data_IF_947663605063
#
_entry.id   IF_947663605063
#
_cell.length_a   1.000
_cell.length_b   1.000
_cell.length_c   1.000
_cell.angle_alpha   90.00
_cell.angle_beta   90.00
_cell.angle_gamma   90.00
#
_symmetry.space_group_name_H-M   'P 1'
#
loop_
_entity.id
_entity.type
_entity.pdbx_description
1 polymer ?
#
# COMPACT_ATOMS: atom_id res chain seq x y z
N UNK A 1 10.42 -11.28 17.18
CA UNK A 1 9.75 -12.60 16.57
C UNK A 1 8.40 -12.26 16.04
N UNK A 2 8.23 -11.88 14.80
CA UNK A 2 7.02 -11.88 13.96
C UNK A 2 6.16 -12.17 14.60
N UNK A 3 4.91 -11.39 14.56
CA UNK A 3 3.49 -11.50 14.80
C UNK A 3 3.38 -12.04 13.10
N UNK A 4 2.92 -13.08 12.65
CA UNK A 4 3.17 -13.80 11.28
C UNK A 4 1.36 -13.23 10.76
N UNK A 5 2.30 -12.41 9.78
CA UNK A 5 1.07 -12.15 8.75
C UNK A 5 0.56 -13.33 8.20
N UNK A 6 -0.68 -13.36 8.68
CA UNK A 6 -1.12 -15.41 8.27
C UNK A 6 -1.75 -15.18 7.16
N UNK A 7 -1.69 -15.71 6.10
CA UNK A 7 -2.12 -15.91 4.64
C UNK A 7 -3.02 -15.31 4.44
N UNK A 8 -4.22 -15.02 5.36
CA UNK A 8 -5.58 -13.88 4.79
C UNK A 8 -5.01 -12.42 4.80
N UNK A 9 -4.14 -12.06 5.28
CA UNK A 9 -3.11 -10.79 5.50
C UNK A 9 -3.16 -10.33 3.71
N UNK A 10 -2.16 -11.78 3.00
CA UNK A 10 -1.90 -11.58 1.92
C UNK A 10 -3.13 -11.68 1.06
N UNK A 11 -3.80 -12.72 0.81
CA UNK A 11 -4.97 -12.69 0.52
C UNK A 11 -5.83 -11.45 0.10
N UNK A 12 -5.74 -10.66 1.16
CA UNK A 12 -6.75 -9.17 1.19
C UNK A 12 -5.33 -8.04 0.66
N UNK A 13 -4.44 -8.05 0.60
CA UNK A 13 -3.52 -7.41 -0.25
C UNK A 13 -3.32 -7.45 -1.20
N UNK A 14 -3.44 -9.25 -2.01
CA UNK A 14 -3.78 -9.15 -3.25
C UNK A 14 -4.73 -9.40 -4.14
N UNK A 15 -5.93 -9.06 -3.31
CA UNK A 15 -7.29 -8.41 -4.03
C UNK A 15 -7.06 -7.47 -4.53
N UNK A 16 -6.77 -6.26 -3.72
CA UNK A 16 -6.30 -5.07 -4.33
C UNK A 16 -5.75 -4.80 -5.55
N UNK A 17 -4.45 -5.87 -5.13
CA UNK A 17 -3.59 -5.65 -6.63
C UNK A 17 -4.33 -6.19 -7.77
N UNK A 18 -5.07 -7.53 -7.62
CA UNK A 18 -6.02 -7.94 -8.58
C UNK A 18 -6.88 -7.11 -9.68
N UNK A 19 -7.53 -6.04 -8.47
CA UNK A 19 -9.15 -5.36 -8.64
C UNK A 19 -7.45 -4.33 -9.77
N UNK A 20 -6.48 -3.91 -9.10
CA UNK A 20 -5.48 -2.82 -9.90
C UNK A 20 -5.17 -3.19 -11.67
N UNK A 21 -5.10 -4.35 -11.37
CA UNK A 21 -4.38 -5.51 -12.89
C UNK A 21 -6.08 -5.37 -13.58
N UNK A 22 -7.22 -5.73 -13.30
CA UNK A 22 -8.36 -5.53 -13.79
C UNK A 22 -8.56 -4.14 -14.25
N UNK A 23 -8.19 -3.06 -13.31
CA UNK A 23 -7.68 -1.72 -14.13
C UNK A 23 -7.18 -1.27 -15.32
N UNK A 24 -5.77 -1.94 -14.96
CA UNK A 24 -4.76 -1.87 -16.20
C UNK A 24 -5.22 -2.20 -17.53
N UNK A 25 -5.96 -3.55 -17.14
CA UNK A 25 -6.05 -3.82 -18.53
C UNK A 25 -7.65 -3.63 -19.15
N UNK A 26 -8.26 -2.86 -18.16
CA UNK A 26 -9.54 -1.66 -19.06
C UNK A 26 -9.05 -0.17 -19.53
N UNK A 27 -8.55 0.58 -18.66
CA UNK A 27 -7.74 1.61 -19.06
C UNK A 27 -6.16 2.22 -19.78
N UNK A 28 -5.29 1.03 -19.78
CA UNK A 28 -4.24 0.46 -20.38
C UNK A 28 -3.33 1.74 -19.98
N UNK A 29 -3.54 2.55 -18.63
CA UNK A 29 -2.40 3.56 -17.96
C UNK A 29 -2.48 3.23 -16.71
N UNK A 30 -1.23 2.56 -16.75
CA UNK A 30 -0.69 2.18 -15.25
C UNK A 30 -0.55 3.36 -14.39
N UNK A 31 -0.37 4.60 -14.95
CA UNK A 31 0.02 5.50 -14.13
C UNK A 31 -1.32 6.44 -13.66
N UNK A 32 -2.55 5.82 -13.83
CA UNK A 32 -3.37 6.74 -13.77
C UNK A 32 -4.32 5.79 -12.46
N UNK A 33 -3.78 4.22 -12.68
CA UNK A 33 -4.33 3.26 -11.87
C UNK A 33 -3.64 3.36 -10.42
N UNK A 34 -2.19 3.10 -10.61
CA UNK A 34 -1.20 3.44 -9.30
C UNK A 34 -1.62 5.18 -9.29
N UNK A 35 -2.32 5.95 -9.59
CA UNK A 35 -2.43 7.13 -8.38
C UNK A 35 -4.06 7.00 -8.05
N UNK A 36 -4.85 6.13 -8.50
CA UNK A 36 -6.33 6.14 -8.00
C UNK A 36 -6.14 4.90 -7.49
N UNK A 37 -5.29 3.85 -6.74
CA UNK A 37 -4.90 2.52 -6.13
C UNK A 37 -4.54 3.14 -4.43
N UNK A 38 -2.85 4.31 -4.71
CA UNK A 38 -2.79 5.19 -3.42
C UNK A 38 -3.84 6.16 -2.67
N UNK A 39 -4.78 6.79 -3.83
CA UNK A 39 -5.47 7.96 -3.74
C UNK A 39 -6.67 7.06 -2.69
N UNK A 40 -7.22 6.10 -2.96
CA UNK A 40 -8.34 4.86 -2.37
C UNK A 40 -7.48 4.82 -0.83
N UNK A 41 -6.36 4.07 -0.83
CA UNK A 41 -5.22 3.56 0.27
C UNK A 41 -5.34 4.81 1.19
N UNK A 42 -5.32 6.09 0.70
CA UNK A 42 -4.87 7.51 1.92
C UNK A 42 -6.22 7.90 2.52
N UNK A 43 -7.71 7.43 1.53
CA UNK A 43 -9.23 7.47 1.67
C UNK A 43 -9.26 6.53 3.04
N UNK A 44 -9.33 5.75 2.06
CA UNK A 44 -9.79 4.23 3.75
C UNK A 44 -8.89 4.66 4.74
N UNK A 45 -7.73 4.90 4.93
CA UNK A 45 -6.95 4.98 6.20
C UNK A 45 -7.42 6.50 6.80
N UNK A 46 -7.74 7.52 6.49
CA UNK A 46 -8.29 8.93 7.11
C UNK A 46 -9.57 8.39 7.60
N UNK A 47 -10.40 7.42 6.91
CA UNK A 47 -12.04 6.99 7.70
C UNK A 47 -11.61 6.17 8.62
N UNK A 48 -10.57 5.26 8.51
CA UNK A 48 -10.40 4.25 9.18
C UNK A 48 -9.80 5.01 10.41
N UNK A 49 -9.13 6.24 11.13
CA UNK A 49 -8.38 6.83 11.65
C UNK A 49 -9.39 7.79 12.51
N UNK A 50 -10.38 7.98 11.70
CA UNK A 50 -11.57 8.97 12.19
C UNK A 50 -12.52 8.70 13.03
N UNK A 51 -12.51 6.65 13.24
CA UNK A 51 -13.13 6.23 13.77
C UNK A 51 -12.94 5.90 15.47
N UNK A 52 -11.54 6.18 15.81
CA UNK A 52 -10.65 5.90 16.62
C UNK A 52 -11.13 7.75 17.94
N UNK A 53 -11.75 8.66 17.20
CA UNK A 53 -11.68 9.94 17.72
C UNK A 53 -13.31 10.47 18.04
N UNK A 54 -13.78 11.10 18.72
CA UNK A 54 -14.77 11.84 19.11
C UNK A 54 -15.27 12.65 18.98
N UNK A 55 -14.38 13.61 18.06
CA UNK A 55 -15.04 14.80 17.72
C UNK A 55 -13.54 15.03 16.41
N UNK A 56 -13.99 16.53 15.49
CA UNK A 56 -13.19 16.44 14.61
C UNK A 56 -12.14 17.28 15.07
N UNK A 57 -12.23 17.81 15.89
CA UNK A 57 -11.18 18.39 17.10
C UNK A 57 -10.12 17.81 17.80
N UNK A 58 -10.45 16.89 17.99
CA UNK A 58 -9.49 15.86 18.54
C UNK A 58 -8.68 15.00 17.39
N UNK A 59 -9.49 14.47 16.43
CA UNK A 59 -8.74 13.92 14.86
C UNK A 59 -7.79 14.97 14.60
N UNK A 60 -8.25 16.44 14.59
CA UNK A 60 -7.39 17.31 14.26
C UNK A 60 -6.23 17.80 14.51
N UNK A 61 -6.03 17.57 16.39
CA UNK A 61 -4.80 17.19 17.32
C UNK A 61 -3.94 16.30 16.85
N UNK A 62 -4.53 14.94 16.13
CA UNK A 62 -3.99 14.10 16.11
C UNK A 62 -3.32 13.97 14.80
N UNK A 63 -3.80 14.71 13.80
CA UNK A 63 -3.22 14.43 12.58
C UNK A 63 -2.37 14.35 11.94
N UNK A 64 -0.92 15.19 12.59
CA UNK A 64 0.43 14.84 11.79
C UNK A 64 0.99 13.68 12.45
N UNK A 65 0.63 12.99 13.52
CA UNK A 65 0.93 11.91 14.13
C UNK A 65 0.25 10.46 13.46
N UNK A 66 -0.80 10.62 12.84
CA UNK A 66 -1.71 9.73 11.66
C UNK A 66 -0.81 9.45 10.39
N UNK A 67 -0.20 11.33 9.88
CA UNK A 67 0.52 11.01 8.59
C UNK A 67 1.79 10.58 8.83
N UNK A 68 2.17 10.70 9.97
CA UNK A 68 3.34 10.16 10.11
C UNK A 68 3.45 8.62 10.46
N UNK A 69 2.49 7.74 11.09
CA UNK A 69 2.53 6.88 11.04
C UNK A 69 2.29 6.22 9.86
N UNK A 70 0.86 6.65 8.97
CA UNK A 70 0.95 5.87 7.62
C UNK A 70 2.22 5.85 6.47
N UNK A 71 2.83 7.49 6.32
CA UNK A 71 4.38 7.37 6.04
C UNK A 71 4.89 6.69 6.05
N UNK A 72 5.13 6.24 7.23
CA UNK A 72 6.29 5.49 7.74
C UNK A 72 6.00 4.09 7.50
N UNK A 73 5.31 3.64 7.78
CA UNK A 73 4.53 2.32 7.29
C UNK A 73 4.68 1.84 5.97
N UNK A 74 4.26 2.77 5.12
CA UNK A 74 3.81 2.44 3.83
C UNK A 74 5.57 2.57 3.12
N UNK A 75 6.33 3.46 3.69
CA UNK A 75 7.45 3.71 3.53
C UNK A 75 8.71 2.25 4.33
N UNK A 76 8.60 2.23 4.74
CA UNK A 76 9.08 0.48 5.06
C UNK A 76 8.68 -0.48 4.29
N UNK A 77 7.10 -0.70 4.06
CA UNK A 77 6.89 -1.87 3.00
C UNK A 77 7.24 -1.05 1.72
N UNK A 78 7.42 -0.41 0.88
CA UNK A 78 7.94 0.44 -0.04
C UNK A 78 9.56 -0.34 -0.26
N UNK A 79 10.21 -0.06 1.11
CA UNK A 79 11.81 0.07 1.02
C UNK A 79 12.00 -1.70 0.93
N UNK A 80 11.72 -2.56 1.53
CA UNK A 80 11.57 -3.79 1.51
C UNK A 80 10.95 -4.56 -0.05
N UNK A 81 10.06 -4.01 -0.18
CA UNK A 81 9.53 -4.39 -1.77
C UNK A 81 10.53 -4.36 -2.75
N UNK A 82 10.98 -2.87 -2.74
CA UNK A 82 12.27 -2.25 -3.91
C UNK A 82 13.51 -3.10 -3.72
N UNK A 83 14.03 -3.69 -2.77
CA UNK A 83 14.97 -3.81 -2.09
C UNK A 83 15.18 -5.47 -2.51
N UNK A 84 14.01 -6.30 -2.58
CA UNK A 84 13.43 -7.71 -3.10
C UNK A 84 13.92 -7.43 -4.94
N UNK A 85 13.45 -6.16 -5.40
CA UNK A 85 13.11 -6.05 -6.93
C UNK A 85 14.55 -5.91 -7.21
N UNK A 86 15.71 -4.80 -6.42
CA UNK A 86 17.05 -4.78 -6.78
C UNK A 86 17.87 -5.92 -6.77
N UNK A 87 17.60 -6.96 -5.75
CA UNK A 87 18.57 -7.86 -5.93
C UNK A 87 18.19 -8.82 -6.88
N UNK A 88 16.67 -9.18 -7.49
CA UNK A 88 16.33 -10.08 -8.24
C UNK A 88 16.00 -9.62 -9.74
N UNK A 89 16.91 -8.29 -10.05
CA UNK A 89 16.26 -7.93 -11.27
C UNK A 89 16.44 -8.37 -12.26
N UNK A 90 17.71 -8.84 -12.59
CA UNK A 90 17.59 -9.40 -13.95
C UNK A 90 16.58 -10.84 -14.13
N UNK A 91 16.29 -11.21 -13.04
CA UNK A 91 15.27 -12.41 -12.78
C UNK A 91 13.95 -11.70 -13.35
N UNK A 92 13.75 -11.17 -12.45
CA UNK A 92 12.13 -10.47 -12.40
C UNK A 92 11.92 -9.58 -13.56
N UNK A 93 12.85 -9.03 -14.44
CA UNK A 93 12.41 -7.52 -15.46
C UNK A 93 13.22 -8.63 -16.97
N UNK A 94 14.41 -9.43 -16.49
CA UNK A 94 14.91 -9.77 -17.86
C UNK A 94 14.79 -11.31 -18.11
N UNK A 95 14.24 -11.76 -17.03
CA UNK A 95 14.05 -13.38 -17.31
C UNK A 95 15.29 -14.32 -17.41
N UNK A 96 16.71 -13.71 -16.90
CA UNK A 96 17.83 -14.15 -17.17
C UNK A 96 17.67 -15.38 -15.53
N UNK A 97 17.69 -16.72 -15.92
CA UNK A 97 18.28 -17.42 -14.49
C UNK A 97 19.68 -17.61 -14.72
N UNK A 98 20.46 -17.36 -13.29
CA UNK A 98 21.77 -17.94 -13.59
C UNK A 98 21.99 -19.91 -13.50
#
# INVERSE_FOLDING_TARGET
>A
MTQATDQAFYDRADAHIELANQQIEKFEDLGKVSASLTFGAARFSAWMSARSFKSGAELGAAREEILKYFCDQYRMMLEDNLDEHIEHFDQYMLGKND
#
